data_IF_241919362274
#
_entry.id   IF_241919362274
#
_cell.length_a   1.000
_cell.length_b   1.000
_cell.length_c   1.000
_cell.angle_alpha   90.00
_cell.angle_beta   90.00
_cell.angle_gamma   90.00
#
_symmetry.space_group_name_H-M   'P 1'
#
loop_
_entity.id
_entity.type
_entity.pdbx_description
1 polymer ?
#
# COMPACT_ATOMS: atom_id res chain seq x y z
N UNK A 1 -7.77 -21.92 7.62
CA UNK A 1 -7.65 -20.71 8.47
C UNK A 1 -6.38 -20.49 7.91
N UNK A 2 -6.09 -19.18 7.34
CA UNK A 2 -4.56 -18.37 8.13
C UNK A 2 -4.44 -18.68 8.92
N UNK A 3 -2.56 -18.34 9.49
CA UNK A 3 -2.86 -18.31 10.90
C UNK A 3 -3.19 -17.23 11.41
N UNK A 4 -4.03 -16.90 12.55
CA UNK A 4 -4.88 -16.09 13.44
C UNK A 4 -3.79 -15.57 14.30
N UNK A 5 -3.14 -14.94 15.12
CA UNK A 5 -2.56 -14.51 15.91
C UNK A 5 -1.17 -14.75 15.53
N UNK A 6 -0.37 -14.67 16.79
CA UNK A 6 1.29 -14.95 17.30
C UNK A 6 1.78 -15.85 16.65
N UNK A 7 3.03 -16.00 15.86
CA UNK A 7 3.54 -16.99 14.91
C UNK A 7 4.72 -16.98 15.70
N UNK A 8 5.64 -15.79 16.22
CA UNK A 8 6.72 -15.79 16.58
C UNK A 8 6.98 -15.47 18.10
N UNK A 9 8.14 -14.86 18.39
CA UNK A 9 8.51 -13.92 19.98
C UNK A 9 8.07 -12.71 19.66
N UNK A 10 7.49 -11.92 20.42
CA UNK A 10 7.25 -10.36 20.53
C UNK A 10 8.13 -9.93 21.93
N UNK A 11 8.72 -10.23 23.14
CA UNK A 11 9.02 -10.48 24.00
C UNK A 11 9.32 -8.45 24.38
N UNK A 12 10.06 -7.66 23.09
CA UNK A 12 10.41 -6.55 23.20
C UNK A 12 8.83 -5.28 23.22
N UNK A 13 8.19 -5.96 22.52
CA UNK A 13 6.87 -5.27 21.94
C UNK A 13 6.11 -5.57 23.71
N UNK A 14 6.05 -6.69 24.63
CA UNK A 14 5.41 -6.51 25.63
C UNK A 14 6.25 -6.49 26.77
N UNK A 15 7.28 -5.58 27.12
CA UNK A 15 7.62 -4.81 28.49
C UNK A 15 6.58 -3.26 28.33
N UNK A 16 6.78 -3.59 29.89
CA UNK A 16 5.86 -2.85 30.60
C UNK A 16 6.15 -1.15 29.76
N UNK A 17 7.18 -0.63 29.55
CA UNK A 17 7.83 0.49 29.01
C UNK A 17 7.85 0.74 27.52
N UNK A 18 6.85 -0.75 26.79
CA UNK A 18 6.81 -0.13 25.25
C UNK A 18 5.05 -0.38 25.00
N UNK A 19 4.83 -0.90 26.12
CA UNK A 19 3.06 -1.32 25.90
C UNK A 19 2.88 -0.42 25.37
N UNK A 20 2.51 0.79 26.45
CA UNK A 20 1.78 2.24 25.87
C UNK A 20 2.07 2.45 24.28
N UNK A 21 3.58 2.29 23.89
CA UNK A 21 3.73 2.30 22.68
C UNK A 21 2.96 1.40 21.24
N UNK A 22 2.38 0.90 21.34
CA UNK A 22 1.45 0.18 21.01
C UNK A 22 -0.15 0.32 21.13
N UNK A 23 -0.99 0.77 19.90
CA UNK A 23 -2.05 0.97 19.87
C UNK A 23 -3.19 0.15 19.96
N UNK A 24 -2.94 -1.28 19.63
CA UNK A 24 -3.45 -2.39 19.55
C UNK A 24 -2.60 -3.65 20.61
N UNK A 25 -3.08 -3.85 21.60
CA UNK A 25 -2.45 -5.02 22.41
C UNK A 25 -1.58 -6.64 21.63
N UNK A 26 -2.68 -6.53 20.55
CA UNK A 26 -2.45 -8.16 19.60
C UNK A 26 -1.78 -7.51 18.04
N UNK A 27 -1.62 -6.47 18.16
CA UNK A 27 -0.97 -6.09 17.09
C UNK A 27 0.62 -5.43 17.20
N UNK A 28 1.67 -6.28 17.41
CA UNK A 28 2.84 -5.69 18.16
C UNK A 28 3.95 -6.30 17.23
N UNK A 29 4.98 -5.77 17.42
CA UNK A 29 6.33 -6.14 16.48
C UNK A 29 6.48 -7.19 17.22
N UNK A 30 7.01 -8.36 15.77
CA UNK A 30 8.05 -9.46 16.10
C UNK A 30 9.43 -8.73 16.37
N UNK A 31 10.14 -9.29 17.64
CA UNK A 31 11.57 -9.33 17.70
C UNK A 31 12.26 -9.80 16.46
N UNK A 32 11.88 -10.65 15.87
CA UNK A 32 12.97 -10.90 14.88
C UNK A 32 13.06 -10.39 13.62
N UNK A 33 12.06 -9.36 13.57
CA UNK A 33 12.22 -8.36 12.32
C UNK A 33 11.42 -7.14 12.62
N UNK A 34 11.57 -7.12 13.99
CA UNK A 34 11.43 -5.08 14.33
C UNK A 34 12.03 -4.29 13.86
N UNK A 35 12.21 -3.05 13.42
CA UNK A 35 13.11 -1.92 13.31
C UNK A 35 13.31 -1.43 14.97
N UNK A 36 14.80 -1.46 15.03
CA UNK A 36 15.06 -0.76 16.45
C UNK A 36 15.58 0.64 15.92
N UNK A 37 15.14 1.12 16.99
CA UNK A 37 15.53 3.14 16.89
C UNK A 37 16.92 2.33 17.72
N UNK A 38 17.81 3.37 17.56
CA UNK A 38 18.97 3.95 18.05
C UNK A 38 18.48 4.76 19.46
N UNK A 39 19.00 3.89 20.39
CA UNK A 39 18.67 4.50 21.43
C UNK A 39 19.26 5.99 21.87
N UNK A 40 18.00 6.69 22.77
CA UNK A 40 18.61 8.43 23.07
C UNK A 40 19.57 7.82 24.51
N UNK A 41 20.15 8.90 24.03
CA UNK A 41 21.52 9.03 25.19
C UNK A 41 20.70 8.82 26.79
N UNK A 42 21.42 7.66 27.35
CA UNK A 42 20.57 7.60 29.17
C UNK A 42 19.39 6.87 29.23
N UNK A 43 18.80 6.25 27.88
CA UNK A 43 17.43 5.26 27.94
C UNK A 43 18.05 4.58 27.30
N UNK A 44 17.69 3.44 28.00
CA UNK A 44 17.91 1.42 27.02
C UNK A 44 16.73 1.27 26.46
N UNK A 45 15.77 1.75 26.87
CA UNK A 45 13.95 1.72 26.31
C UNK A 45 13.66 2.18 25.35
N UNK A 46 14.47 3.27 24.83
CA UNK A 46 13.94 4.19 23.43
C UNK A 46 13.99 3.16 22.54
N UNK A 47 14.61 2.24 22.09
CA UNK A 47 14.58 1.31 20.79
C UNK A 47 13.56 0.79 20.30
N UNK A 48 12.40 1.04 20.83
CA UNK A 48 11.22 0.43 20.37
C UNK A 48 10.09 1.06 19.62
N UNK A 49 9.80 0.81 18.66
CA UNK A 49 8.72 1.13 17.66
C UNK A 49 7.63 -0.01 17.31
N UNK A 50 6.52 -0.49 17.11
CA UNK A 50 5.74 -1.05 16.59
C UNK A 50 5.66 -1.14 15.32
N UNK A 51 6.73 -1.33 14.70
CA UNK A 51 7.00 -1.71 12.91
C UNK A 51 7.96 -2.77 12.47
N UNK A 52 7.78 -3.20 11.95
CA UNK A 52 8.54 -4.40 11.14
C UNK A 52 8.91 -4.01 9.62
N UNK A 53 10.45 -5.23 9.66
CA UNK A 53 10.36 -5.00 8.27
C UNK A 53 10.02 -5.93 7.16
N UNK A 54 9.46 -5.70 6.30
CA UNK A 54 8.90 -6.72 4.94
C UNK A 54 9.71 -6.51 4.34
N UNK A 55 10.00 -7.37 3.01
CA UNK A 55 11.01 -7.90 2.12
C UNK A 55 9.84 -7.66 0.65
N UNK A 56 10.41 -7.30 0.16
CA UNK A 56 9.62 -6.94 -1.27
C UNK A 56 9.69 -7.69 -2.44
N UNK A 57 9.72 -7.63 -3.69
CA UNK A 57 10.44 -8.40 -4.59
C UNK A 57 11.50 -8.37 -5.41
N UNK A 58 12.46 -9.18 -4.68
CA UNK A 58 13.83 -9.41 -5.32
C UNK A 58 14.47 -8.38 -3.99
N UNK A 59 13.70 -7.76 -3.18
CA UNK A 59 14.64 -6.43 -2.80
C UNK A 59 14.02 -7.02 -0.94
N UNK A 60 15.20 -7.17 -0.41
CA UNK A 60 15.17 -7.26 1.51
C UNK A 60 15.17 -6.07 2.00
N UNK A 61 14.28 -5.99 2.68
CA UNK A 61 14.12 -4.84 3.71
C UNK A 61 12.56 -3.94 2.84
N UNK A 62 12.20 -3.67 1.63
CA UNK A 62 11.71 -2.57 0.91
C UNK A 62 10.59 -1.88 1.62
N UNK A 63 9.86 -2.53 2.53
CA UNK A 63 8.74 -2.01 3.15
C UNK A 63 9.20 -2.42 4.69
N UNK A 64 8.69 -1.05 5.43
CA UNK A 64 8.44 -0.89 6.68
C UNK A 64 6.72 -0.94 7.20
N UNK A 65 5.98 -2.15 7.89
CA UNK A 65 4.85 -1.79 8.18
C UNK A 65 4.96 -1.30 9.27
N UNK A 66 4.47 -0.69 9.78
CA UNK A 66 4.21 -0.28 11.20
C UNK A 66 2.54 0.25 11.45
N UNK A 67 2.24 0.51 12.52
CA UNK A 67 1.02 1.13 13.29
C UNK A 67 0.93 2.75 12.37
N UNK A 68 -0.43 3.37 12.71
CA UNK A 68 -0.59 4.72 12.10
C UNK A 68 -0.01 5.44 13.62
N UNK A 69 0.78 6.85 13.98
CA UNK A 69 1.25 7.00 15.17
C UNK A 69 0.47 7.34 16.12
N UNK A 70 0.55 7.26 17.50
CA UNK A 70 -0.13 8.19 18.02
C UNK A 70 0.42 9.22 18.38
N UNK A 71 -0.24 9.75 19.96
CA UNK A 71 0.30 11.08 20.42
C UNK A 71 1.87 10.86 20.94
N UNK A 72 1.93 9.83 21.42
CA UNK A 72 3.20 8.73 22.31
C UNK A 72 4.32 8.80 21.43
N UNK A 73 3.69 8.07 19.93
CA UNK A 73 4.84 7.55 19.21
C UNK A 73 5.08 8.32 17.92
N UNK A 74 4.79 9.99 17.89
CA UNK A 74 5.07 10.68 16.94
C UNK A 74 6.34 10.99 16.80
N UNK A 75 7.22 11.24 17.85
CA UNK A 75 8.96 11.55 17.42
C UNK A 75 9.51 10.29 17.42
N UNK A 76 8.96 8.95 17.49
CA UNK A 76 9.58 7.81 17.50
C UNK A 76 9.34 7.56 15.92
N UNK A 77 8.40 7.83 15.50
CA UNK A 77 8.06 7.73 13.95
C UNK A 77 8.56 8.59 13.13
N UNK A 78 8.81 10.07 13.12
CA UNK A 78 10.19 10.29 12.42
C UNK A 78 11.29 10.11 12.66
N UNK A 79 12.31 9.52 14.23
CA UNK A 79 13.09 8.91 14.36
C UNK A 79 13.81 7.99 13.66
N UNK A 80 12.25 7.10 12.88
CA UNK A 80 12.60 5.86 12.01
C UNK A 80 12.67 6.43 10.91
N UNK A 81 12.00 7.25 10.22
CA UNK A 81 11.90 7.62 8.92
C UNK A 81 13.28 8.45 8.65
N UNK A 82 14.11 9.11 9.38
CA UNK A 82 15.56 9.58 9.54
C UNK A 82 16.62 8.55 9.47
N UNK A 83 16.25 7.33 10.30
CA UNK A 83 17.76 6.30 10.48
C UNK A 83 17.53 5.52 9.52
N UNK A 84 15.88 5.15 8.93
CA UNK A 84 15.91 4.17 8.05
C UNK A 84 15.91 4.92 6.40
N UNK A 85 16.62 6.39 6.41
CA UNK A 85 16.46 6.57 5.15
C UNK A 85 15.64 7.00 4.11
N UNK A 86 14.07 6.60 4.71
CA UNK A 86 12.85 6.40 3.88
C UNK A 86 12.54 8.12 3.23
N UNK A 87 12.51 7.89 2.38
CA UNK A 87 11.54 8.95 1.41
C UNK A 87 10.17 8.96 1.14
N UNK A 88 9.68 8.16 1.02
CA UNK A 88 8.16 7.21 0.48
C UNK A 88 7.49 7.01 2.03
N UNK A 89 6.15 7.82 2.50
CA UNK A 89 5.77 6.94 3.40
C UNK A 89 4.36 6.88 2.85
N UNK A 90 3.38 5.84 2.86
CA UNK A 90 2.00 5.61 2.64
C UNK A 90 1.50 5.28 3.93
N UNK A 91 0.52 5.80 3.53
CA UNK A 91 -1.21 5.98 4.67
C UNK A 91 -2.12 6.06 3.91
N UNK A 92 -3.41 4.69 4.35
CA UNK A 92 -3.88 3.55 3.69
C UNK A 92 -5.18 4.17 4.99
N UNK A 93 -5.26 5.28 5.53
CA UNK A 93 -6.20 5.00 6.82
C UNK A 93 -6.76 6.76 6.62
N UNK A 94 -7.59 7.18 7.16
CA UNK A 94 -8.42 8.42 7.93
C UNK A 94 -8.10 8.77 8.76
N UNK A 95 -7.88 9.67 9.82
CA UNK A 95 -7.29 10.31 10.85
C UNK A 95 -8.69 9.64 11.82
N UNK A 96 -9.46 9.73 11.50
CA UNK A 96 -10.82 9.05 12.32
C UNK A 96 -11.82 8.62 11.18
N UNK A 97 -12.26 7.31 11.75
CA UNK A 97 -13.63 6.47 10.76
C UNK A 97 -14.57 6.08 11.63
N UNK A 98 -15.61 6.17 11.18
CA UNK A 98 -16.95 5.35 12.59
C UNK A 98 -16.54 6.41 13.46
N UNK A 99 -16.07 7.63 13.60
CA UNK A 99 -16.26 8.39 14.98
C UNK A 99 -15.20 7.69 15.75
N UNK A 100 -14.03 6.79 15.42
CA UNK A 100 -12.84 6.54 16.25
C UNK A 100 -11.98 7.04 15.28
N UNK A 101 -10.59 7.22 16.18
CA UNK A 101 -9.77 7.68 16.04
C UNK A 101 -8.50 6.57 15.10
N UNK A 102 -7.85 6.71 13.84
CA UNK A 102 -7.38 5.68 13.51
C UNK A 102 -6.01 6.33 13.51
N UNK A 103 -5.41 7.43 13.63
CA UNK A 103 -3.74 7.67 12.95
C UNK A 103 -4.23 8.84 13.81
N UNK A 104 -3.38 9.59 14.50
CA UNK A 104 -2.83 10.54 15.29
C UNK A 104 -2.23 11.38 13.88
N UNK A 105 -2.50 12.81 13.61
CA UNK A 105 -2.20 13.89 12.77
C UNK A 105 -0.52 13.57 13.04
N UNK A 106 0.01 13.49 12.75
CA UNK A 106 1.27 13.15 12.60
C UNK A 106 2.37 13.96 11.72
N UNK A 107 2.05 14.94 10.72
CA UNK A 107 2.84 16.11 10.32
C UNK A 107 1.85 17.28 10.57
N UNK A 108 2.55 18.26 10.47
CA UNK A 108 1.93 19.50 10.46
C UNK A 108 1.36 20.47 9.04
N UNK A 109 0.67 21.91 9.68
CA UNK A 109 0.14 21.98 8.03
C UNK A 109 1.16 22.92 7.65
N UNK A 110 1.84 23.57 8.79
CA UNK A 110 3.12 24.30 8.37
C UNK A 110 4.82 23.72 8.82
N UNK A 111 5.00 24.10 9.70
CA UNK A 111 6.13 23.92 10.41
C UNK A 111 5.70 23.76 11.57
N UNK A 112 6.48 21.63 12.29
CA UNK A 112 6.69 21.47 13.54
C UNK A 112 7.70 20.97 13.92
N UNK A 113 8.03 20.95 15.36
CA UNK A 113 9.14 19.91 16.10
C UNK A 113 9.02 19.04 16.98
N UNK A 114 9.16 17.93 16.38
CA UNK A 114 9.10 16.44 17.01
C UNK A 114 10.61 16.35 18.00
N UNK A 115 10.88 16.64 18.63
CA UNK A 115 11.92 16.33 19.62
C UNK A 115 13.10 16.69 18.62
N UNK A 116 14.08 16.37 18.23
CA UNK A 116 14.85 17.14 17.79
C UNK A 116 14.57 16.62 15.93
N UNK A 117 13.42 16.66 15.34
CA UNK A 117 13.39 16.03 14.08
C UNK A 117 12.53 17.58 14.03
N UNK A 118 12.57 18.50 12.40
CA UNK A 118 12.08 19.82 12.40
C UNK A 118 11.20 19.04 11.09
N UNK A 119 9.79 19.35 10.96
CA UNK A 119 9.09 18.88 9.74
C UNK A 119 8.54 20.10 9.59
N UNK A 120 8.25 20.45 7.89
CA UNK A 120 8.11 21.61 7.20
C UNK A 120 7.33 21.14 5.92
N UNK A 121 6.24 20.89 5.99
CA UNK A 121 4.97 21.13 5.09
C UNK A 121 5.75 22.06 3.32
N UNK A 122 5.88 21.40 2.57
CA UNK A 122 6.24 22.02 1.19
C UNK A 122 4.94 22.26 0.31
N UNK A 123 4.45 21.53 -0.03
CA UNK A 123 3.54 21.59 -0.50
C UNK A 123 2.28 20.01 -0.43
N UNK A 124 1.49 20.17 -0.77
CA UNK A 124 -0.20 19.48 -0.35
C UNK A 124 -0.44 19.48 -2.40
N UNK A 125 -0.75 18.46 -2.63
CA UNK A 125 -1.52 17.68 -4.28
C UNK A 125 -2.83 17.10 -3.65
N UNK A 126 -3.89 17.66 -4.00
CA UNK A 126 -5.21 16.91 -4.01
C UNK A 126 -5.70 16.38 -5.12
N UNK A 127 -5.52 14.70 -5.19
CA UNK A 127 -6.16 14.49 -6.15
C UNK A 127 -7.65 13.23 -5.79
N UNK A 128 -7.67 13.17 -6.56
CA UNK A 128 -9.86 12.49 -6.59
C UNK A 128 -9.65 11.51 -5.21
N UNK A 129 -8.44 10.67 -5.26
CA UNK A 129 -8.85 9.34 -4.67
C UNK A 129 -7.73 9.64 -3.69
N UNK A 130 -6.73 10.01 -3.56
CA UNK A 130 -5.38 10.38 -2.99
C UNK A 130 -4.41 12.07 -2.71
N UNK A 131 -3.79 12.16 -1.51
CA UNK A 131 -3.18 13.25 -1.23
C UNK A 131 -1.50 12.89 -1.35
N UNK A 132 -0.97 13.95 -2.04
CA UNK A 132 0.53 14.05 -1.73
C UNK A 132 1.04 15.27 -0.97
N UNK A 133 1.92 14.67 0.13
CA UNK A 133 2.32 15.90 1.23
C UNK A 133 3.84 15.75 0.70
N UNK A 134 4.87 16.54 0.54
CA UNK A 134 5.77 16.89 0.61
C UNK A 134 6.57 17.46 1.57
N UNK A 135 7.49 17.26 2.38
CA UNK A 135 7.93 17.64 3.83
C UNK A 135 9.50 17.73 3.56
N UNK A 136 9.80 18.72 4.22
CA UNK A 136 11.26 19.35 4.09
C UNK A 136 11.63 18.57 5.71
N UNK A 137 12.37 17.75 5.76
CA UNK A 137 12.62 16.97 7.14
C UNK A 137 14.07 17.90 7.31
N UNK A 138 14.36 17.84 8.74
CA UNK A 138 15.75 18.28 9.30
C UNK A 138 15.87 17.83 10.45
N UNK A 139 17.39 16.95 11.18
CA UNK A 139 17.51 16.60 12.13
C UNK A 139 18.42 17.72 12.94
N UNK A 140 18.03 18.16 13.89
CA UNK A 140 19.50 18.86 14.99
C UNK A 140 20.24 18.05 14.80
N UNK A 141 21.11 19.25 14.66
CA UNK A 141 22.87 19.65 14.59
C UNK A 141 23.19 18.29 13.25
N UNK A 142 22.60 18.34 12.87
CA UNK A 142 22.58 17.58 11.02
C UNK A 142 22.89 18.41 9.87
N UNK A 143 23.16 19.00 9.69
CA UNK A 143 23.24 19.62 8.20
C UNK A 143 22.56 19.15 6.75
N UNK A 144 22.35 18.17 6.68
CA UNK A 144 21.46 17.49 5.83
C UNK A 144 19.63 18.31 5.82
N UNK A 145 19.34 18.27 4.79
CA UNK A 145 17.57 18.14 4.54
C UNK A 145 17.13 17.27 3.74
N UNK A 146 16.42 16.77 4.29
CA UNK A 146 15.82 15.22 3.30
C UNK A 146 14.16 16.31 2.70
N UNK A 147 14.09 15.85 1.55
CA UNK A 147 12.45 15.61 0.93
C UNK A 147 11.82 14.12 1.27
N UNK A 148 10.81 14.25 1.89
CA UNK A 148 10.15 12.90 2.30
C UNK A 148 8.86 13.01 2.05
N UNK A 149 8.33 12.04 1.13
CA UNK A 149 6.73 12.69 0.61
C UNK A 149 5.96 11.41 1.14
N UNK A 150 4.60 12.47 1.72
CA UNK A 150 3.54 11.13 2.09
C UNK A 150 2.20 11.24 1.04
N UNK A 151 2.32 9.69 0.71
CA UNK A 151 1.30 9.13 0.07
C UNK A 151 -0.09 8.82 0.76
N UNK A 152 -1.07 9.69 0.62
CA UNK A 152 -2.18 9.45 1.57
C UNK A 152 -3.46 9.02 0.71
N UNK A 153 -3.59 7.52 0.70
CA UNK A 153 -4.93 7.14 0.21
C UNK A 153 -6.10 7.82 1.08
N UNK A 154 -7.34 7.90 0.46
CA UNK A 154 -8.10 8.68 1.50
C UNK A 154 -9.30 7.77 0.82
N UNK A 155 -9.32 6.96 -0.29
CA UNK A 155 -10.57 6.69 -0.84
C UNK A 155 -11.00 4.67 -0.61
N UNK A 156 -10.03 4.67 0.48
CA UNK A 156 -10.59 3.53 1.32
C UNK A 156 -11.31 3.72 2.10
N UNK A 157 -12.55 2.82 2.27
CA UNK A 157 -14.13 2.73 2.72
C UNK A 157 -13.97 2.60 4.50
N UNK A 158 -14.58 3.50 5.28
CA UNK A 158 -14.75 2.97 6.45
C UNK A 158 -15.23 1.33 6.99
N UNK A 159 -16.07 0.76 5.91
CA UNK A 159 -15.84 -0.71 6.31
C UNK A 159 -15.61 -1.56 4.96
N UNK A 160 -15.06 -2.77 5.22
CA UNK A 160 -14.71 -3.31 4.07
C UNK A 160 -13.51 -3.02 3.11
N UNK A 161 -13.50 -3.36 2.23
CA UNK A 161 -12.45 -2.84 1.02
C UNK A 161 -13.17 -1.97 -0.17
N UNK A 162 -12.27 -1.42 -1.15
CA UNK A 162 -12.18 -0.59 -1.92
C UNK A 162 -13.64 -1.59 -3.04
N UNK A 163 -15.17 -0.39 -3.52
CA UNK A 163 -15.73 -1.84 -4.28
C UNK A 163 -14.66 -2.08 -5.94
N UNK A 164 -13.94 -0.73 -5.98
CA UNK A 164 -13.31 -1.17 -7.33
C UNK A 164 -11.75 -0.66 -6.67
N UNK A 165 -10.78 -1.63 -7.36
CA UNK A 165 -9.58 -1.22 -7.18
C UNK A 165 -9.03 -0.56 -8.43
N UNK A 166 -9.46 0.14 -9.08
CA UNK A 166 -8.90 1.06 -9.99
C UNK A 166 -8.02 2.44 -9.05
N UNK A 167 -8.58 3.43 -8.18
CA UNK A 167 -8.18 3.95 -7.36
C UNK A 167 -6.78 3.83 -6.79
N UNK A 168 -6.99 2.54 -6.25
CA UNK A 168 -5.30 1.99 -5.74
C UNK A 168 -4.77 1.52 -6.36
N UNK A 169 -5.12 1.10 -7.48
CA UNK A 169 -3.85 0.91 -8.77
C UNK A 169 -2.74 1.87 -9.30
N UNK A 170 -4.14 2.67 -9.57
CA UNK A 170 -3.16 4.35 -9.58
C UNK A 170 -2.69 4.99 -8.56
N UNK A 171 -3.01 4.66 -7.18
CA UNK A 171 -1.98 5.36 -6.18
C UNK A 171 -0.88 4.48 -6.22
N UNK A 172 -0.39 3.24 -6.24
CA UNK A 172 -0.06 2.44 -5.97
C UNK A 172 1.40 2.68 -7.10
N UNK A 173 0.80 2.79 -8.32
CA UNK A 173 1.86 3.55 -9.22
C UNK A 173 2.58 4.57 -9.50
N UNK A 174 1.73 5.38 -8.54
CA UNK A 174 2.19 6.37 -8.48
C UNK A 174 3.42 6.87 -6.88
N UNK A 175 2.90 6.35 -6.36
CA UNK A 175 4.35 5.72 -5.18
C UNK A 175 4.96 4.86 -5.75
N UNK A 176 5.01 4.27 -6.42
CA UNK A 176 6.22 3.55 -7.59
C UNK A 176 7.16 4.46 -8.31
N UNK A 177 6.35 5.18 -8.72
CA UNK A 177 7.00 6.36 -9.92
C UNK A 177 7.67 7.51 -9.34
N UNK A 178 7.05 8.09 -8.06
CA UNK A 178 8.08 9.12 -7.33
C UNK A 178 8.35 8.96 -6.31
N UNK A 179 8.79 7.38 -6.45
CA UNK A 179 10.17 6.77 -5.05
C UNK A 179 11.32 6.64 -5.24
N UNK A 180 12.08 7.43 -4.95
CA UNK A 180 13.87 7.23 -5.45
C UNK A 180 14.17 5.94 -5.70
N UNK A 181 14.80 5.38 -6.70
CA UNK A 181 15.42 3.96 -6.25
C UNK A 181 16.65 3.58 -4.98
N UNK A 182 17.06 4.81 -5.03
CA UNK A 182 18.17 4.91 -3.76
C UNK A 182 17.42 5.30 -2.38
N UNK A 183 16.55 5.47 -2.30
CA UNK A 183 15.65 5.54 -0.90
C UNK A 183 15.86 4.56 0.30
N UNK A 184 15.69 4.51 0.60
CA UNK A 184 15.83 3.52 2.59
C UNK A 184 14.27 2.59 2.12
N UNK A 185 13.68 2.03 2.80
CA UNK A 185 12.52 1.63 2.88
C UNK A 185 11.57 2.29 3.00
N UNK A 186 10.30 1.91 2.21
CA UNK A 186 9.06 2.60 1.93
C UNK A 186 7.96 2.46 3.56
N UNK A 187 7.97 3.41 4.19
CA UNK A 187 7.05 3.10 5.63
C UNK A 187 5.59 2.97 5.13
N UNK A 188 4.74 2.11 5.44
CA UNK A 188 3.14 1.47 5.01
C UNK A 188 2.58 1.75 6.20
N UNK A 189 1.76 2.57 6.47
CA UNK A 189 0.66 2.17 7.76
C UNK A 189 -0.44 2.42 7.45
N UNK A 190 -1.73 1.76 8.04
CA UNK A 190 -3.01 2.13 8.43
C UNK A 190 -3.12 2.41 9.55
N UNK A 191 -4.21 1.44 10.39
CA UNK A 191 -4.60 1.77 12.03
C UNK A 191 -3.48 1.12 13.09
N UNK A 192 -3.76 -0.23 12.20
CA UNK A 192 -3.03 -1.27 12.86
C UNK A 192 -1.67 -1.68 12.41
N UNK A 193 -1.64 -1.44 11.02
CA UNK A 193 -0.68 -1.52 10.38
C UNK A 193 -0.49 -3.45 9.75
N UNK A 194 -1.57 -3.52 9.68
CA UNK A 194 -1.56 -5.10 9.45
C UNK A 194 -2.73 -5.47 8.27
N UNK A 195 -3.74 -4.65 8.16
CA UNK A 195 -5.12 -5.58 6.81
C UNK A 195 -4.34 -4.51 5.93
N UNK A 196 -5.41 -2.67 6.42
CA UNK A 196 -4.78 -2.06 4.34
C UNK A 196 -3.18 -2.24 4.03
N UNK A 197 -2.56 -2.25 4.97
CA UNK A 197 -0.86 -2.53 4.69
C UNK A 197 -0.73 -2.99 4.39
N UNK A 198 -0.90 -4.62 4.69
CA UNK A 198 -0.76 -5.64 3.87
C UNK A 198 -1.36 -5.87 2.79
N UNK A 199 -2.77 -5.31 2.14
CA UNK A 199 -3.17 -5.55 1.20
C UNK A 199 -2.32 -4.47 -0.02
N UNK A 200 -1.94 -3.19 0.27
CA UNK A 200 -1.10 -2.26 -0.41
C UNK A 200 0.16 -3.22 -0.45
N UNK A 201 1.39 -3.63 -0.03
CA UNK A 201 2.50 -4.33 0.30
C UNK A 201 2.29 -5.26 -0.63
N UNK A 202 1.47 -6.62 -0.63
CA UNK A 202 1.08 -7.77 -1.86
C UNK A 202 0.72 -7.17 -2.50
N UNK A 203 0.00 -6.00 -3.26
CA UNK A 203 -0.15 -6.02 -4.45
C UNK A 203 0.75 -5.11 -5.47
N UNK A 204 1.40 -4.44 -4.42
CA UNK A 204 3.21 -3.65 -5.00
C UNK A 204 3.53 -5.02 -5.42
N UNK A 205 4.16 -5.97 -4.73
CA UNK A 205 5.17 -7.23 -5.22
C UNK A 205 4.51 -7.98 -6.30
N UNK A 206 2.90 -8.18 -5.94
CA UNK A 206 2.55 -9.18 -7.06
C UNK A 206 2.57 -8.13 -8.87
N UNK A 207 2.48 -7.10 -8.46
CA UNK A 207 2.03 -6.33 -9.84
C UNK A 207 3.56 -6.49 -10.54
N UNK A 208 4.84 -6.49 -9.42
CA UNK A 208 5.96 -6.64 -9.90
C UNK A 208 6.68 -7.92 -10.37
N UNK A 209 6.30 -8.99 -9.75
CA UNK A 209 5.64 -10.51 -10.13
C UNK A 209 5.20 -10.83 -11.36
N UNK A 210 4.22 -10.40 -11.49
CA UNK A 210 3.43 -10.21 -13.00
C UNK A 210 4.06 -10.21 -14.00
N UNK A 211 4.65 -8.53 -13.85
CA UNK A 211 5.46 -8.37 -14.78
C UNK A 211 6.78 -8.71 -15.39
N UNK A 212 7.29 -9.05 -14.59
CA UNK A 212 8.82 -10.27 -14.62
C UNK A 212 8.81 -11.72 -15.09
N UNK A 213 7.87 -11.95 -14.31
CA UNK A 213 7.51 -13.50 -14.01
C UNK A 213 6.98 -14.18 -15.08
N UNK A 214 5.66 -13.54 -14.84
CA UNK A 214 4.86 -13.76 -16.03
C UNK A 214 3.29 -14.49 -14.64
N UNK A 215 3.59 -14.72 -13.95
CA UNK A 215 2.90 -16.02 -12.59
C UNK A 215 2.54 -14.53 -11.53
N UNK A 216 1.30 -15.11 -10.83
CA UNK A 216 1.56 -14.16 -9.48
C UNK A 216 1.32 -15.55 -8.42
N UNK A 217 1.80 -15.32 -7.19
CA UNK A 217 1.45 -16.32 -5.51
C UNK A 217 0.97 -15.24 -4.82
N UNK A 218 -0.32 -14.97 -4.95
CA UNK A 218 -0.85 -14.32 -3.76
C UNK A 218 -0.67 -15.00 -2.42
N UNK A 219 -1.05 -16.37 -1.98
CA UNK A 219 -0.63 -17.27 -0.93
C UNK A 219 0.72 -17.26 -0.83
N UNK A 220 1.69 -17.02 -1.29
CA UNK A 220 3.09 -17.65 -0.88
C UNK A 220 2.98 -16.26 -0.09
N UNK A 221 3.16 -14.87 -0.97
CA UNK A 221 3.21 -13.75 -0.51
C UNK A 221 2.73 -13.42 0.84
N UNK A 222 1.74 -13.23 0.95
CA UNK A 222 1.02 -12.89 1.94
C UNK A 222 1.73 -13.85 3.37
N UNK A 223 1.95 -15.08 2.99
CA UNK A 223 2.51 -16.13 4.12
C UNK A 223 3.89 -15.41 4.35
N UNK A 224 4.64 -15.09 3.50
CA UNK A 224 5.70 -14.60 3.57
C UNK A 224 5.56 -13.29 4.54
N UNK A 225 4.60 -12.30 4.00
CA UNK A 225 4.39 -11.05 4.86
C UNK A 225 4.50 -11.62 6.89
N UNK A 226 3.64 -12.44 6.81
CA UNK A 226 2.51 -13.02 7.77
C UNK A 226 3.95 -13.48 8.48
N UNK A 227 4.85 -13.81 8.79
CA UNK A 227 5.81 -14.47 8.75
C UNK A 227 7.00 -13.28 9.52
N UNK A 228 6.57 -12.07 8.93
CA UNK A 228 7.78 -10.91 9.54
C UNK A 228 6.50 -9.82 10.53
N UNK A 229 5.27 -9.99 10.17
CA UNK A 229 4.65 -9.39 11.01
C UNK A 229 3.39 -9.87 11.16
N UNK A 230 2.76 -9.48 12.18
CA UNK A 230 1.70 -10.22 12.64
C UNK A 230 -0.04 -9.77 11.99
N UNK A 231 -0.58 -10.80 11.66
CA UNK A 231 -1.88 -10.65 10.79
C UNK A 231 -1.99 -9.83 9.59
N UNK A 232 -0.90 -9.68 8.76
CA UNK A 232 -0.53 -8.93 7.06
C UNK A 232 -1.62 -9.78 6.65
N UNK A 233 -2.61 -8.44 6.38
CA UNK A 233 -3.94 -9.02 5.46
C UNK A 233 -5.06 -9.72 6.36
N UNK A 234 -5.87 -8.96 6.60
CA UNK A 234 -6.39 -9.45 7.96
C UNK A 234 -7.42 -10.16 8.19
N UNK A 235 -8.33 -9.79 6.92
CA UNK A 235 -9.55 -10.64 6.32
C UNK A 235 -10.01 -11.26 5.33
N UNK A 236 -10.88 -12.37 5.15
CA UNK A 236 -10.82 -13.21 3.26
C UNK A 236 -11.29 -12.15 2.56
N UNK A 237 -12.03 -11.11 2.90
CA UNK A 237 -12.28 -9.56 2.20
C UNK A 237 -11.29 -8.82 1.54
N UNK A 238 -10.38 -8.83 2.46
CA UNK A 238 -9.25 -7.82 1.85
C UNK A 238 -8.34 -9.11 0.94
N UNK A 239 -8.23 -10.28 1.29
CA UNK A 239 -7.56 -11.33 0.55
C UNK A 239 -8.55 -11.67 -1.03
N UNK A 240 -9.49 -11.69 -1.16
CA UNK A 240 -10.33 -11.63 -2.20
C UNK A 240 -9.85 -10.45 -3.33
N UNK A 241 -10.04 -8.73 -2.57
CA UNK A 241 -9.96 -8.07 -2.63
C UNK A 241 -8.37 -7.61 -3.65
N UNK A 242 -7.12 -8.22 -3.24
CA UNK A 242 -6.19 -8.72 -3.50
C UNK A 242 -5.85 -8.95 -5.07
N UNK A 243 -6.72 -10.20 -5.04
CA UNK A 243 -6.90 -11.05 -6.21
C UNK A 243 -7.71 -9.97 -7.52
N UNK A 244 -9.02 -9.69 -6.69
CA UNK A 244 -9.80 -8.65 -7.82
C UNK A 244 -8.65 -7.64 -8.59
N UNK A 245 -8.02 -6.89 -7.65
CA UNK A 245 -6.84 -5.97 -8.08
C UNK A 245 -5.85 -6.00 -8.65
N UNK A 246 -4.98 -6.96 -8.71
CA UNK A 246 -4.30 -8.24 -9.68
C UNK A 246 -4.75 -8.39 -10.92
N UNK A 247 -5.80 -8.61 -10.89
CA UNK A 247 -6.97 -9.54 -11.87
C UNK A 247 -7.05 -7.73 -12.45
N UNK A 248 -7.27 -6.75 -12.50
CA UNK A 248 -7.74 -5.86 -13.27
C UNK A 248 -6.03 -5.32 -13.39
N UNK A 249 -5.32 -5.22 -13.00
CA UNK A 249 -3.81 -4.73 -13.74
C UNK A 249 -3.81 -5.98 -14.55
N UNK A 250 -3.44 -6.54 -14.35
CA UNK A 250 -3.20 -7.97 -15.24
C UNK A 250 -4.01 -7.95 -16.64
N UNK A 251 -4.95 -7.65 -16.74
CA UNK A 251 -6.32 -7.70 -18.10
C UNK A 251 -6.47 -5.70 -19.06
N UNK A 252 -6.36 -5.17 -17.75
CA UNK A 252 -6.67 -3.74 -18.15
C UNK A 252 -5.23 -2.59 -18.27
N UNK A 253 -4.58 -2.91 -17.23
CA UNK A 253 -2.99 -2.06 -17.47
C UNK A 253 -3.24 -1.05 -17.07
N UNK A 254 -2.88 -0.04 -16.94
CA UNK A 254 -2.91 1.25 -16.63
C UNK A 254 -4.30 2.14 -17.39
N UNK A 255 -5.19 2.29 -16.73
CA UNK A 255 -6.44 2.64 -17.68
C UNK A 255 -6.42 3.71 -17.79
N UNK A 256 -5.31 4.95 -16.74
CA UNK A 256 -5.72 6.50 -17.05
C UNK A 256 -4.97 7.14 -17.93
N UNK A 257 -5.65 7.92 -18.49
CA UNK A 257 -5.00 8.51 -19.73
C UNK A 257 -5.03 9.93 -19.88
N UNK A 258 -4.01 10.53 -20.32
CA UNK A 258 -3.74 11.76 -20.30
C UNK A 258 -4.84 12.89 -20.88
N UNK A 259 -5.37 13.43 -20.62
CA UNK A 259 -6.53 14.04 -21.56
C UNK A 259 -6.00 14.85 -22.55
N UNK A 260 -4.74 15.42 -22.81
CA UNK A 260 -4.38 15.65 -23.92
C UNK A 260 -3.90 14.53 -25.57
N UNK A 261 -4.20 13.25 -24.97
CA UNK A 261 -3.45 12.04 -25.30
C UNK A 261 -5.16 11.55 -25.72
N UNK A 262 -5.80 11.88 -24.75
CA UNK A 262 -7.43 10.79 -25.09
C UNK A 262 -7.65 10.58 -26.41
N UNK A 263 -7.40 11.44 -27.69
CA UNK A 263 -8.12 11.41 -29.11
C UNK A 263 -7.43 10.33 -29.30
N UNK A 264 -6.18 10.49 -29.27
CA UNK A 264 -5.52 9.18 -30.04
C UNK A 264 -5.25 8.22 -29.44
N UNK A 265 -5.58 7.82 -27.99
CA UNK A 265 -5.36 6.58 -27.29
C UNK A 265 -7.16 6.05 -27.52
N UNK A 266 -7.85 7.24 -27.44
CA UNK A 266 -9.47 6.26 -28.13
C UNK A 266 -9.35 5.63 -29.71
N UNK A 267 -8.68 6.26 -30.43
CA UNK A 267 -8.75 5.39 -31.27
C UNK A 267 -8.00 3.93 -31.22
N UNK A 268 -6.65 4.19 -31.05
CA UNK A 268 -6.22 2.55 -30.78
C UNK A 268 -7.30 1.74 -30.08
N UNK A 269 -7.89 2.07 -28.86
CA UNK A 269 -8.66 1.12 -28.13
C UNK A 269 -9.85 0.99 -28.77
N UNK A 270 -10.30 1.30 -29.88
CA UNK A 270 -11.54 0.83 -30.25
C UNK A 270 -10.75 0.19 -32.03
N UNK A 271 -9.75 -0.01 -32.53
CA UNK A 271 -9.07 -0.66 -33.07
C UNK A 271 -9.82 -2.03 -32.77
N UNK A 272 -10.30 -3.13 -33.89
CA UNK A 272 -10.68 -4.51 -33.71
C UNK A 272 -9.38 -5.02 -34.09
N UNK A 273 -8.96 -6.23 -33.16
CA UNK A 273 -8.12 -7.62 -33.10
C UNK A 273 -8.99 -8.48 -34.28
N UNK A 274 -8.49 -8.56 -35.34
CA UNK A 274 -8.74 -9.43 -36.47
C UNK A 274 -9.18 -11.19 -36.10
N UNK A 275 -8.09 -11.37 -34.87
CA UNK A 275 -8.62 -12.47 -34.37
C UNK A 275 -9.71 -12.69 -33.34
N UNK A 276 -9.96 -12.07 -32.47
CA UNK A 276 -11.01 -12.10 -31.62
C UNK A 276 -12.14 -10.99 -31.92
N UNK A 277 -12.10 -10.56 -33.33
CA UNK A 277 -12.68 -9.32 -33.32
C UNK A 277 -13.28 -8.85 -32.08
N UNK A 278 -12.65 -7.90 -30.85
CA UNK A 278 -13.02 -7.95 -29.96
C UNK A 278 -11.94 -6.70 -29.63
N UNK A 279 -11.74 -5.71 -29.19
CA UNK A 279 -11.15 -4.26 -29.17
C UNK A 279 -10.94 -3.85 -27.49
N UNK A 280 -9.69 -3.20 -26.83
CA UNK A 280 -9.53 -2.70 -26.03
C UNK A 280 -10.54 -2.10 -24.71
N UNK A 281 -11.40 -1.25 -25.31
CA UNK A 281 -12.48 -0.67 -24.70
C UNK A 281 -13.33 -2.13 -24.17
N UNK A 282 -13.77 -2.65 -25.37
CA UNK A 282 -14.50 -4.02 -24.93
C UNK A 282 -14.36 -4.48 -23.43
N UNK A 283 -13.13 -5.11 -23.83
CA UNK A 283 -12.33 -5.82 -22.39
C UNK A 283 -11.96 -4.92 -21.35
N UNK A 284 -11.87 -3.64 -21.40
CA UNK A 284 -11.81 -3.28 -20.22
C UNK A 284 -13.19 -2.85 -19.83
N UNK A 285 -14.72 -3.32 -20.26
CA UNK A 285 -15.67 -3.02 -19.95
C UNK A 285 -16.24 -4.06 -19.39
N UNK A 286 -15.62 -5.31 -19.60
CA UNK A 286 -15.78 -6.87 -19.60
C UNK A 286 -15.17 -6.67 -18.46
N UNK A 287 -14.59 -6.53 -18.12
CA UNK A 287 -13.63 -6.57 -16.63
C UNK A 287 -14.45 -6.07 -15.44
N UNK A 288 -14.81 -4.72 -15.98
CA UNK A 288 -15.52 -3.68 -15.13
C UNK A 288 -16.88 -4.02 -14.26
N UNK A 289 -17.56 -4.32 -15.50
CA UNK A 289 -18.91 -5.09 -15.16
C UNK A 289 -19.45 -6.59 -15.38
N UNK A 290 -18.49 -7.46 -15.60
CA UNK A 290 -18.53 -8.76 -15.88
C UNK A 290 -19.43 -9.15 -16.87
N UNK A 291 -18.96 -11.03 -16.96
CA UNK A 291 -19.76 -11.01 -18.59
C UNK A 291 -21.03 -11.36 -18.82
N UNK A 292 -21.72 -10.72 -18.00
CA UNK A 292 -22.99 -10.03 -18.06
C UNK A 292 -23.78 -9.26 -18.97
N UNK A 293 -23.32 -8.06 -18.90
CA UNK A 293 -23.27 -6.59 -19.21
C UNK A 293 -23.15 -6.35 -20.57
N UNK A 294 -23.52 -7.36 -21.45
CA UNK A 294 -23.99 -7.06 -22.96
C UNK A 294 -25.17 -6.04 -23.05
N UNK A 295 -24.96 -4.72 -23.64
CA UNK A 295 -25.75 -4.15 -24.57
C UNK A 295 -26.49 -5.08 -25.25
N UNK A 296 -27.08 -6.04 -25.56
CA UNK A 296 -28.02 -6.65 -26.12
C UNK A 296 -29.00 -6.86 -25.47
N UNK A 297 -30.11 -5.72 -25.91
CA UNK A 297 -32.03 -6.13 -25.90
C UNK A 297 -32.17 -6.46 -27.22
N UNK A 298 -31.85 -7.98 -26.71
CA UNK A 298 -32.77 -8.75 -27.92
C UNK A 298 -32.45 -10.44 -27.20
N UNK A 299 -33.49 -11.14 -26.93
CA UNK A 299 -33.80 -12.24 -26.28
C UNK A 299 -33.39 -13.56 -26.91
N UNK A 300 -32.63 -14.31 -26.40
CA UNK A 300 -32.99 -15.81 -26.11
C UNK A 300 -31.95 -16.74 -25.74
N UNK A 301 -33.16 -17.34 -24.88
CA UNK A 301 -32.52 -18.22 -24.02
C UNK A 301 -31.73 -19.34 -24.39
N UNK A 302 -30.22 -19.78 -23.75
CA UNK A 302 -29.46 -20.28 -23.73
C UNK A 302 -28.30 -20.50 -22.69
N UNK A 303 -28.27 -22.19 -21.63
CA UNK A 303 -27.63 -22.93 -20.79
C UNK A 303 -26.36 -22.67 -21.52
N UNK A 304 -25.30 -22.65 -21.42
CA UNK A 304 -23.94 -23.06 -21.35
C UNK A 304 -23.13 -22.78 -20.70
N UNK A 305 -21.92 -23.33 -19.51
CA UNK A 305 -21.09 -23.14 -18.59
C UNK A 305 -19.71 -23.34 -19.94
N UNK A 306 -19.22 -22.56 -20.31
CA UNK A 306 -17.73 -22.91 -20.84
C UNK A 306 -16.96 -22.09 -20.32
N UNK A 307 -15.94 -23.01 -19.48
CA UNK A 307 -14.16 -22.37 -19.31
C UNK A 307 -13.84 -21.63 -20.02
N UNK A 308 -13.33 -20.48 -19.93
CA UNK A 308 -13.06 -19.64 -20.64
C UNK A 308 -11.33 -19.53 -20.29
N UNK A 309 -10.35 -20.48 -20.99
CA UNK A 309 -8.75 -20.59 -20.76
C UNK A 309 -8.52 -19.10 -21.53
N UNK A 310 -8.43 -18.28 -20.33
CA UNK A 310 -7.41 -17.05 -20.57
C UNK A 310 -6.17 -17.12 -20.99
N UNK A 311 -5.67 -17.17 -22.25
CA UNK A 311 -4.71 -16.63 -22.72
C UNK A 311 -4.13 -15.36 -22.82
N UNK A 312 -3.33 -15.21 -22.29
CA UNK A 312 -2.47 -13.70 -22.06
C UNK A 312 -2.08 -13.26 -23.19
N UNK A 313 -2.13 -12.11 -23.43
CA UNK A 313 -1.25 -11.95 -24.72
C UNK A 313 0.06 -11.22 -24.29
N UNK A 314 0.85 -11.78 -24.75
CA UNK A 314 2.37 -11.43 -24.28
C UNK A 314 2.58 -9.92 -25.40
N UNK A 315 2.72 -9.14 -24.49
CA UNK A 315 3.17 -7.47 -25.11
C UNK A 315 2.82 -6.45 -25.22
N UNK A 316 2.19 -6.20 -23.46
CA UNK A 316 2.46 -4.45 -23.17
C UNK A 316 3.12 -4.12 -22.33
N UNK A 317 3.82 -3.44 -22.79
CA UNK A 317 4.73 -3.06 -21.44
C UNK A 317 4.54 -1.68 -20.85
N UNK A 318 4.57 -2.32 -19.61
CA UNK A 318 3.53 -1.44 -18.96
C UNK A 318 4.62 -0.09 -18.63
#
# INVERSE_FOLDING_TARGET
SFFEGQSAPWDSAKKDENRMKNRYGNIIAYDHSRVRLQPQDGDGGSDYINANYVDGYHRPNHYIATQGPMQETVYDFWRMVWQENTAAIVMVTNLVEVGRVKCCKYWPDDTEIYGDMKVTLIETQLLSEYVIRTFAVEKRGVAEIREIRQFHFTGWPDHGVPLHATGLLGFIRCVKAKTPPTAGPTVVHCSAGAGRTGCFIVIDIMLDMAEREGVVDIYNCVRELRARRVNMVQTEEQYVFIHDAILEACLCGNTAIPANQLRSVYYEMNRLDPQTNSCQIKEEFRVTYGPGASSDVSGASGTEKESAKIIMPLHTKL
#
